data_IF_887619621430
#
_entry.id   IF_887619621430
#
_cell.length_a   1.000
_cell.length_b   1.000
_cell.length_c   1.000
_cell.angle_alpha   90.00
_cell.angle_beta   90.00
_cell.angle_gamma   90.00
#
_symmetry.space_group_name_H-M   'P 1'
#
loop_
_entity.id
_entity.type
_entity.pdbx_description
1 polymer ?
#
# COMPACT_ATOMS: atom_id res chain seq x y z
N UNK A 1 -4.13 3.75 -28.16
CA UNK A 1 -4.33 4.59 -27.01
C UNK A 1 -2.90 5.55 -27.37
N UNK A 2 -3.29 6.69 -27.21
CA UNK A 2 -1.85 7.26 -27.19
C UNK A 2 -0.95 7.63 -26.02
N UNK A 3 0.27 7.64 -26.29
CA UNK A 3 1.20 7.32 -25.45
C UNK A 3 0.97 8.37 -24.07
N UNK A 4 0.66 9.10 -24.40
CA UNK A 4 0.32 10.28 -23.16
C UNK A 4 -1.09 9.82 -22.13
N UNK A 5 -2.22 9.16 -23.03
CA UNK A 5 -2.81 8.68 -22.26
C UNK A 5 -2.31 7.25 -20.91
N UNK A 6 -1.74 6.34 -21.30
CA UNK A 6 -1.45 5.51 -20.72
C UNK A 6 -0.10 6.50 -20.06
N UNK A 7 0.41 6.96 -19.87
CA UNK A 7 1.31 7.55 -18.95
C UNK A 7 0.38 8.43 -17.66
N UNK A 8 -0.21 8.90 -18.08
CA UNK A 8 -1.76 9.51 -17.22
C UNK A 8 -2.51 8.05 -16.14
N UNK A 9 -2.78 6.70 -16.79
CA UNK A 9 -3.38 6.04 -16.64
C UNK A 9 -2.61 5.44 -15.37
N UNK A 10 -1.50 4.88 -16.13
CA UNK A 10 -0.19 4.73 -14.81
C UNK A 10 -0.33 5.35 -13.57
N UNK A 11 0.35 6.62 -13.70
CA UNK A 11 0.22 7.76 -12.63
C UNK A 11 -1.21 7.58 -11.82
N UNK A 12 -1.92 7.19 -12.36
CA UNK A 12 -3.43 7.58 -11.93
C UNK A 12 -3.75 5.49 -10.51
N UNK A 13 -3.03 4.72 -11.45
CA UNK A 13 -2.88 3.85 -10.80
C UNK A 13 -1.85 3.65 -9.89
N UNK A 14 -0.57 4.33 -9.71
CA UNK A 14 0.15 4.56 -9.10
C UNK A 14 -0.22 5.42 -7.63
N UNK A 15 -1.15 6.01 -8.24
CA UNK A 15 -1.90 6.93 -6.78
C UNK A 15 -2.76 6.57 -6.27
N UNK A 16 -4.04 5.83 -6.67
CA UNK A 16 -4.71 4.61 -6.07
C UNK A 16 -4.15 3.23 -5.23
N UNK A 17 -3.44 3.27 -5.91
CA UNK A 17 -2.49 1.68 -5.12
C UNK A 17 -1.44 2.35 -4.16
N UNK A 18 -0.78 3.90 -4.23
CA UNK A 18 -0.40 4.53 -2.86
C UNK A 18 -1.71 4.53 -1.99
N UNK A 19 -2.46 4.82 -1.96
CA UNK A 19 -3.82 4.82 -0.47
C UNK A 19 -4.27 3.64 -0.53
N UNK A 20 -4.08 2.50 -1.29
CA UNK A 20 -4.34 1.42 -0.70
C UNK A 20 -3.48 1.16 0.17
N UNK A 21 -2.09 1.01 -0.44
CA UNK A 21 -1.06 0.59 0.93
C UNK A 21 -1.09 1.20 2.14
N UNK A 22 -1.80 2.82 2.41
CA UNK A 22 -1.76 3.89 3.75
C UNK A 22 -3.28 3.27 4.22
N UNK A 23 -3.94 2.34 3.29
CA UNK A 23 -5.09 1.79 4.33
C UNK A 23 -5.00 0.69 4.74
N UNK A 24 -4.07 -0.18 4.12
CA UNK A 24 -4.12 -1.54 4.60
C UNK A 24 -3.36 -2.43 6.12
N UNK A 25 -2.85 -2.06 6.48
CA UNK A 25 -2.67 -1.84 8.04
C UNK A 25 -3.77 -1.77 8.96
N UNK A 26 -4.45 -0.66 8.37
CA UNK A 26 -6.37 -0.44 9.45
C UNK A 26 -6.80 -2.29 8.84
N UNK A 27 -6.80 -2.59 7.20
CA UNK A 27 -7.76 -3.95 7.27
C UNK A 27 -7.07 -5.09 7.62
N UNK A 28 -6.14 -5.01 7.38
CA UNK A 28 -5.02 -6.53 8.21
C UNK A 28 -5.06 -6.07 9.54
N UNK A 29 -5.21 -5.20 10.34
CA UNK A 29 -5.19 -5.24 11.49
C UNK A 29 -6.40 -5.60 12.08
N UNK A 30 -7.69 -5.48 11.42
CA UNK A 30 -9.03 -5.86 11.82
C UNK A 30 -9.42 -6.84 11.56
N UNK A 31 -8.72 -7.76 10.41
CA UNK A 31 -8.52 -8.43 9.93
C UNK A 31 -8.33 -9.66 10.61
N UNK A 32 -6.72 -9.66 11.20
CA UNK A 32 -6.52 -10.24 12.69
C UNK A 32 -7.06 -10.50 13.95
N UNK A 33 -7.50 -8.74 14.60
CA UNK A 33 -8.20 -9.12 15.55
C UNK A 33 -9.33 -9.06 15.55
N UNK A 34 -10.31 -9.05 14.21
CA UNK A 34 -11.68 -9.36 14.54
C UNK A 34 -12.70 -10.22 14.96
N UNK A 35 -11.79 -11.38 15.25
CA UNK A 35 -11.88 -12.49 15.48
C UNK A 35 -10.75 -13.60 16.28
N UNK A 36 -11.76 -13.80 17.13
CA UNK A 36 -10.34 -14.46 18.93
C UNK A 36 -10.23 -16.12 18.19
N UNK A 37 -10.91 -16.68 17.39
CA UNK A 37 -10.22 -18.23 16.88
C UNK A 37 -9.54 -17.87 15.59
N UNK A 38 -9.85 -16.82 14.71
CA UNK A 38 -9.11 -16.32 13.64
C UNK A 38 -7.67 -16.13 13.60
N UNK A 39 -8.14 -15.25 15.10
CA UNK A 39 -6.59 -14.83 15.77
C UNK A 39 -5.52 -15.91 16.10
N UNK A 40 -6.24 -16.74 16.95
CA UNK A 40 -5.13 -17.76 17.80
C UNK A 40 -4.52 -18.94 16.15
N UNK A 41 -5.65 -19.14 15.42
CA UNK A 41 -5.16 -19.78 14.06
C UNK A 41 -4.10 -18.60 13.46
N UNK A 42 -4.01 -17.72 13.57
CA UNK A 42 -3.02 -16.87 12.44
C UNK A 42 -1.86 -17.11 13.60
N UNK A 43 -2.14 -16.70 14.72
CA UNK A 43 -0.57 -16.80 15.58
C UNK A 43 -0.03 -17.94 15.68
N UNK A 44 -0.56 -19.55 15.43
CA UNK A 44 0.02 -20.68 15.48
C UNK A 44 0.09 -21.02 13.89
N UNK A 45 -0.20 -20.00 13.06
CA UNK A 45 -0.15 -20.83 11.75
C UNK A 45 1.79 -20.81 11.14
N UNK A 46 2.27 -21.45 10.32
CA UNK A 46 3.48 -21.07 9.69
C UNK A 46 3.83 -19.32 9.42
N UNK A 47 5.21 -19.53 9.18
CA UNK A 47 5.99 -18.23 8.87
C UNK A 47 5.21 -17.39 8.18
N UNK A 48 5.27 -16.17 7.68
CA UNK A 48 5.20 -15.41 8.64
C UNK A 48 3.81 -15.00 9.64
N UNK A 49 3.00 -15.75 9.59
CA UNK A 49 1.52 -15.62 10.20
C UNK A 49 1.54 -15.87 11.93
N UNK A 50 2.64 -17.00 12.09
CA UNK A 50 2.62 -16.83 13.63
C UNK A 50 3.29 -15.63 13.82
N UNK A 51 4.26 -15.02 13.24
CA UNK A 51 4.49 -13.28 13.93
C UNK A 51 3.66 -12.49 13.66
N UNK A 52 2.67 -12.32 13.13
CA UNK A 52 1.39 -11.57 13.21
C UNK A 52 0.85 -11.24 14.60
N UNK A 53 0.52 -12.01 15.49
CA UNK A 53 0.68 -11.55 17.20
C UNK A 53 2.01 -10.92 17.67
N UNK A 54 2.74 -10.69 17.04
CA UNK A 54 4.42 -10.35 17.53
C UNK A 54 3.79 -8.63 17.41
N UNK A 55 4.02 -7.77 18.38
CA UNK A 55 3.79 -6.11 18.37
C UNK A 55 4.99 -5.72 17.25
N UNK A 56 5.96 -6.07 17.21
CA UNK A 56 7.64 -5.45 16.51
C UNK A 56 7.39 -5.53 14.89
N UNK A 57 7.02 -7.33 14.69
CA UNK A 57 6.81 -7.75 13.53
C UNK A 57 5.64 -6.78 12.58
N UNK A 58 4.80 -6.92 13.26
CA UNK A 58 3.48 -5.87 12.94
C UNK A 58 3.33 -4.64 12.37
N UNK A 59 4.43 -4.20 13.99
CA UNK A 59 4.81 -2.72 13.40
C UNK A 59 5.93 -2.72 12.07
N UNK A 60 6.85 -3.63 12.21
CA UNK A 60 7.52 -3.43 10.73
C UNK A 60 6.71 -3.29 9.58
N UNK A 61 5.96 -4.08 9.52
CA UNK A 61 5.10 -4.68 8.23
C UNK A 61 4.08 -3.16 7.98
N UNK A 62 3.95 -2.45 8.55
CA UNK A 62 3.10 -1.36 9.23
C UNK A 62 3.57 -0.21 8.72
N UNK A 63 4.60 0.19 8.99
CA UNK A 63 5.58 1.04 8.62
C UNK A 63 5.97 0.86 6.89
N UNK A 64 6.66 -0.22 7.17
CA UNK A 64 6.98 -0.44 5.30
C UNK A 64 5.99 -0.38 4.20
N UNK A 65 4.63 -1.01 4.67
CA UNK A 65 3.17 -0.33 3.56
C UNK A 65 3.42 1.12 3.62
N UNK A 66 3.15 2.04 4.65
CA UNK A 66 3.11 3.49 5.04
C UNK A 66 4.47 3.25 4.15
N UNK A 67 5.72 3.32 3.98
CA UNK A 67 6.37 4.48 3.12
C UNK A 67 6.32 3.86 1.36
N UNK A 68 5.87 2.41 1.11
CA UNK A 68 5.75 2.10 0.03
C UNK A 68 4.50 3.13 -0.32
N UNK A 69 3.52 2.90 0.45
CA UNK A 69 2.43 4.06 0.08
C UNK A 69 2.44 5.47 -0.41
N UNK A 70 3.01 6.46 0.85
CA UNK A 70 3.80 7.38 0.29
C UNK A 70 4.32 7.64 -0.97
N UNK A 71 5.08 6.65 -0.98
CA UNK A 71 6.42 6.87 -2.12
C UNK A 71 6.02 6.75 -3.29
N UNK A 72 4.85 5.86 -3.46
CA UNK A 72 4.02 5.73 -4.94
C UNK A 72 2.94 6.76 -5.35
N UNK A 73 2.68 7.65 -3.99
CA UNK A 73 2.21 8.56 -4.15
C UNK A 73 2.83 10.22 -4.38
N UNK A 74 4.11 10.18 -3.80
CA UNK A 74 4.86 11.04 -4.39
C UNK A 74 5.40 10.71 -5.70
N UNK A 75 5.50 9.18 -6.29
CA UNK A 75 6.19 9.27 -7.72
C UNK A 75 5.03 9.50 -8.55
N UNK A 76 3.35 9.13 -7.87
CA UNK A 76 2.66 9.75 -9.31
C UNK A 76 2.55 10.85 -9.35
N UNK A 77 2.07 11.92 -7.88
CA UNK A 77 2.28 13.28 -8.22
C UNK A 77 3.78 14.13 -9.01
N UNK A 78 4.74 13.61 -9.08
CA UNK A 78 5.67 14.01 -9.73
C UNK A 78 5.37 13.63 -11.38
N UNK A 79 5.25 12.00 -11.54
CA UNK A 79 4.76 11.92 -13.16
C UNK A 79 3.77 12.73 -13.57
N UNK A 80 2.71 13.01 -13.24
CA UNK A 80 1.92 13.59 -13.37
C UNK A 80 2.46 15.48 -13.67
N UNK A 81 3.03 16.26 -12.25
CA UNK A 81 3.40 17.37 -12.74
C UNK A 81 4.41 17.29 -13.87
N UNK A 82 4.96 16.06 -14.42
CA UNK A 82 5.82 16.71 -15.63
C UNK A 82 5.19 16.40 -16.94
N UNK A 83 4.00 15.40 -16.66
CA UNK A 83 3.19 15.39 -17.64
C UNK A 83 2.49 16.41 -18.29
N UNK A 84 2.29 17.22 -17.26
CA UNK A 84 1.16 18.53 -17.66
C UNK A 84 2.31 19.67 -17.89
N UNK A 85 3.73 19.24 -18.12
CA UNK A 85 4.17 20.72 -18.49
C UNK A 85 5.00 20.26 -19.75
N UNK A 86 4.77 18.98 -20.28
CA UNK A 86 5.31 18.45 -21.62
C UNK A 86 3.96 18.95 -22.56
N UNK A 87 3.10 18.95 -21.85
CA UNK A 87 1.72 19.13 -23.08
C UNK A 87 1.23 20.65 -23.00
N UNK A 88 2.00 20.83 -22.16
CA UNK A 88 2.17 23.05 -22.10
C UNK A 88 3.16 23.58 -23.23
N UNK A 89 3.88 22.71 -23.80
CA UNK A 89 5.08 24.23 -24.75
C UNK A 89 4.86 22.79 -26.21
#
# INVERSE_FOLDING_TARGET
MSKQRIKEFVSDLMLVSGFIFIISPVIIYWFIHGNYERYIWIINGPYPFSHFGGGPFQLLLFIGLFIVGIGLIVVSKTLKKKLKMNNSN
#
